data_IF_680232990796
#
_entry.id   IF_680232990796
#
_cell.length_a   1.000
_cell.length_b   1.000
_cell.length_c   1.000
_cell.angle_alpha   90.00
_cell.angle_beta   90.00
_cell.angle_gamma   90.00
#
_symmetry.space_group_name_H-M   'P 1'
#
loop_
_entity.id
_entity.type
_entity.pdbx_description
1 polymer ?
#
# COMPACT_ATOMS: atom_id res chain seq x y z
N UNK A 1 42.63 24.89 39.47
CA UNK A 1 41.77 23.43 40.23
C UNK A 1 40.15 23.75 40.25
N UNK A 2 38.92 23.86 39.23
CA UNK A 2 38.87 22.22 38.88
C UNK A 2 38.16 21.96 40.12
N UNK A 3 36.90 21.77 40.10
CA UNK A 3 36.41 20.80 39.62
C UNK A 3 35.01 21.15 39.16
N UNK A 4 34.69 20.84 37.95
CA UNK A 4 33.09 21.07 37.03
C UNK A 4 32.16 19.89 37.39
N UNK A 5 31.23 20.00 38.23
CA UNK A 5 29.68 19.09 38.35
C UNK A 5 28.95 19.02 36.95
N UNK A 6 30.15 17.46 36.63
CA UNK A 6 29.43 17.37 35.66
C UNK A 6 27.88 16.38 35.75
N UNK A 7 26.61 17.16 35.72
CA UNK A 7 25.30 16.64 35.82
C UNK A 7 25.37 15.54 34.52
N UNK A 8 25.28 14.24 34.52
CA UNK A 8 24.96 13.49 33.62
C UNK A 8 23.90 13.46 33.15
N UNK A 9 23.21 14.27 32.50
CA UNK A 9 21.93 13.92 31.42
C UNK A 9 21.48 13.09 31.65
N UNK A 10 20.38 12.46 32.22
CA UNK A 10 19.76 10.90 31.98
C UNK A 10 19.39 10.82 30.48
N UNK A 11 19.73 10.13 29.41
CA UNK A 11 19.09 10.00 28.45
C UNK A 11 17.44 9.56 28.73
N UNK A 12 16.66 10.06 27.66
CA UNK A 12 15.69 10.35 27.71
C UNK A 12 14.99 8.80 27.16
N UNK A 13 14.14 8.06 27.85
CA UNK A 13 13.99 6.98 28.05
C UNK A 13 13.25 6.57 27.11
N UNK A 14 13.66 5.89 26.11
CA UNK A 14 13.07 5.59 24.41
C UNK A 14 11.27 4.92 24.80
N UNK A 15 10.52 5.71 24.23
CA UNK A 15 8.75 5.37 24.18
C UNK A 15 8.62 3.97 23.50
N UNK A 16 8.72 2.53 24.47
CA UNK A 16 8.44 1.33 24.07
C UNK A 16 7.31 1.87 22.69
N UNK A 17 7.78 0.49 21.64
CA UNK A 17 7.45 0.73 20.49
C UNK A 17 5.71 0.95 20.33
N UNK A 18 5.23 1.70 19.97
CA UNK A 18 3.77 1.58 20.05
C UNK A 18 2.96 0.18 19.29
N UNK A 19 2.22 -0.06 20.22
CA UNK A 19 1.51 -1.59 19.07
C UNK A 19 1.05 -0.63 17.73
N UNK A 20 1.24 -1.27 17.14
CA UNK A 20 0.46 -1.23 15.44
C UNK A 20 -0.56 -0.55 15.58
N UNK A 21 -0.93 0.58 15.06
CA UNK A 21 -2.51 1.73 15.10
C UNK A 21 -3.00 1.00 14.31
N UNK A 22 -4.03 0.81 14.59
CA UNK A 22 -5.36 -0.04 13.43
C UNK A 22 -5.59 0.99 12.02
N UNK A 23 -5.17 2.28 12.31
CA UNK A 23 -4.80 2.83 10.73
C UNK A 23 -3.59 2.30 9.75
N UNK A 24 -2.29 1.89 10.45
CA UNK A 24 -1.49 1.11 9.81
C UNK A 24 -1.55 -0.42 8.95
N UNK A 25 -2.73 -0.99 9.79
CA UNK A 25 -3.06 -2.36 9.33
C UNK A 25 -4.36 -1.94 8.16
N UNK A 26 -5.20 -1.24 8.18
CA UNK A 26 -6.28 -0.41 7.17
C UNK A 26 -5.20 -0.08 6.05
N UNK A 27 -4.24 0.58 6.12
CA UNK A 27 -3.78 1.21 4.87
C UNK A 27 -3.42 0.27 4.09
N UNK A 28 -2.73 -0.74 4.80
CA UNK A 28 -1.86 -1.89 4.13
C UNK A 28 -3.24 -2.48 3.36
N UNK A 29 -3.99 -2.83 4.20
CA UNK A 29 -5.45 -3.80 3.53
C UNK A 29 -6.00 -2.91 2.77
N UNK A 30 -6.24 -1.42 2.55
CA UNK A 30 -6.02 -0.53 1.58
C UNK A 30 -5.37 -0.55 0.52
N UNK A 31 -4.28 -0.91 0.52
CA UNK A 31 -2.95 -1.17 -0.41
C UNK A 31 -3.01 -2.43 -0.81
N UNK A 32 -3.98 -3.14 -0.17
CA UNK A 32 -3.84 -4.47 -1.28
C UNK A 32 -3.47 -5.58 -1.00
N UNK A 33 -2.49 -5.66 0.62
CA UNK A 33 -1.80 -6.16 1.29
C UNK A 33 -3.16 -7.59 1.70
N UNK A 34 -2.68 -8.32 1.63
CA UNK A 34 -3.56 -9.36 2.54
C UNK A 34 -3.15 -10.07 3.87
N UNK A 35 -4.71 -10.15 4.50
CA UNK A 35 -4.37 -10.18 6.05
C UNK A 35 -2.90 -10.74 6.67
N UNK A 36 -2.35 -12.15 5.96
CA UNK A 36 -1.16 -12.45 6.18
C UNK A 36 -0.09 -11.10 5.85
N UNK A 37 -0.07 -10.53 4.65
CA UNK A 37 1.21 -10.18 4.44
C UNK A 37 1.25 -8.97 5.56
N UNK A 38 0.00 -8.37 5.48
CA UNK A 38 -0.01 -6.72 6.70
C UNK A 38 0.19 -7.08 8.13
N UNK A 39 -0.28 -8.62 8.56
CA UNK A 39 0.49 -9.24 9.60
C UNK A 39 1.92 -8.99 9.48
N UNK A 40 2.38 -10.02 8.54
CA UNK A 40 3.81 -9.93 8.85
C UNK A 40 4.82 -8.37 9.14
N UNK A 41 4.13 -7.62 8.04
CA UNK A 41 4.74 -6.31 7.58
C UNK A 41 4.83 -5.77 9.47
N UNK A 42 3.35 -5.61 9.84
CA UNK A 42 3.37 -5.47 11.18
C UNK A 42 3.76 -6.20 12.28
N UNK A 43 4.51 -7.25 12.07
CA UNK A 43 4.84 -8.34 12.52
C UNK A 43 4.08 -8.61 14.01
N UNK A 44 2.81 -8.75 13.56
CA UNK A 44 1.22 -8.98 14.44
C UNK A 44 1.39 -10.73 14.78
N UNK A 45 1.74 -11.00 16.15
CA UNK A 45 0.76 -12.36 16.34
C UNK A 45 -0.48 -12.76 16.29
N UNK A 46 -0.51 -14.12 15.80
CA UNK A 46 -1.74 -14.61 15.40
C UNK A 46 -3.49 -14.09 16.33
N UNK A 47 -3.14 -13.71 17.10
CA UNK A 47 -4.15 -13.13 18.13
C UNK A 47 -4.29 -11.68 17.54
N UNK A 48 -3.04 -11.14 17.56
CA UNK A 48 -3.52 -9.50 16.89
C UNK A 48 -4.20 -9.27 15.77
N UNK A 49 -3.32 -10.09 14.69
CA UNK A 49 -4.09 -10.16 13.66
C UNK A 49 -5.12 -10.29 13.29
N UNK A 50 -5.78 -11.38 14.12
CA UNK A 50 -7.65 -11.82 13.88
C UNK A 50 -7.96 -10.47 14.45
N UNK A 51 -7.72 -9.81 15.80
CA UNK A 51 -8.58 -8.76 16.69
C UNK A 51 -8.36 -7.54 15.50
N UNK A 52 -7.04 -7.37 14.35
CA UNK A 52 -6.95 -6.42 13.74
C UNK A 52 -8.24 -6.48 12.79
N UNK A 53 -8.40 -7.20 11.63
CA UNK A 53 -8.81 -8.21 10.83
C UNK A 53 -10.70 -7.58 10.83
N UNK A 54 -10.85 -8.21 12.62
CA UNK A 54 -12.09 -8.26 13.24
C UNK A 54 -12.34 -6.36 12.42
N UNK A 55 -11.21 -5.43 13.56
CA UNK A 55 -11.42 -4.47 13.43
C UNK A 55 -12.03 -3.35 11.68
N UNK A 56 -11.10 -3.74 11.40
CA UNK A 56 -10.69 -3.27 9.79
C UNK A 56 -12.33 -3.84 9.14
N UNK A 57 -12.49 -5.35 9.30
CA UNK A 57 -13.84 -5.48 8.41
C UNK A 57 -15.05 -4.88 9.38
N UNK A 58 -15.69 -4.25 10.50
CA UNK A 58 -16.11 -3.14 10.84
C UNK A 58 -15.96 -1.90 10.38
N UNK A 59 -15.20 -1.31 10.58
CA UNK A 59 -14.67 0.14 9.95
C UNK A 59 -15.12 0.08 8.31
N UNK A 60 -14.97 -1.63 7.60
CA UNK A 60 -15.45 -1.33 6.16
C UNK A 60 -17.11 -1.23 6.16
N UNK A 61 -17.54 -2.06 7.04
CA UNK A 61 -19.24 -2.36 6.90
C UNK A 61 -20.01 -0.92 7.25
N UNK A 62 -18.86 -0.13 7.78
CA UNK A 62 -19.49 1.26 8.35
C UNK A 62 -19.41 2.07 7.65
N UNK A 63 -19.05 1.52 5.99
CA UNK A 63 -18.75 2.41 5.12
C UNK A 63 -17.27 3.78 5.31
N UNK A 64 -16.40 3.41 6.48
CA UNK A 64 -15.33 4.00 7.03
C UNK A 64 -14.18 3.55 5.95
N UNK A 65 -13.79 4.10 5.00
CA UNK A 65 -12.45 4.16 3.78
C UNK A 65 -12.89 3.02 2.70
N UNK A 66 -13.85 3.59 1.77
CA UNK A 66 -13.72 2.45 0.36
C UNK A 66 -12.75 1.59 0.17
N UNK A 67 -12.42 0.39 0.99
CA UNK A 67 -12.07 -0.71 0.36
C UNK A 67 -11.73 -1.41 -0.77
N UNK A 68 -10.72 -0.36 -1.61
CA UNK A 68 -10.59 -0.27 -2.78
C UNK A 68 -11.93 -0.39 -4.15
N UNK A 69 -11.95 -0.23 -4.63
CA UNK A 69 -12.96 -0.26 -5.86
C UNK A 69 -13.54 -1.83 -6.22
N UNK A 70 -14.60 -2.24 -6.26
CA UNK A 70 -14.62 -3.96 -6.14
C UNK A 70 -14.29 -4.53 -7.63
N UNK A 71 -13.49 -3.59 -8.35
CA UNK A 71 -12.36 -4.02 -9.54
C UNK A 71 -11.63 -4.64 -9.03
N UNK A 72 -10.84 -3.77 -7.98
CA UNK A 72 -9.64 -3.97 -7.75
C UNK A 72 -8.87 -5.38 -7.24
N UNK A 73 -9.92 -6.24 -6.64
CA UNK A 73 -9.74 -7.56 -6.18
C UNK A 73 -9.79 -8.52 -7.13
N UNK A 74 -10.45 -8.65 -8.40
CA UNK A 74 -10.60 -9.53 -9.26
C UNK A 74 -9.15 -10.02 -9.88
N UNK A 75 -8.81 -10.73 -9.70
CA UNK A 75 -7.75 -11.53 -10.20
C UNK A 75 -8.34 -12.22 -11.41
N UNK A 76 -9.23 -12.27 -11.62
CA UNK A 76 -10.11 -13.21 -13.05
C UNK A 76 -10.32 -11.45 -13.84
N UNK A 77 -10.74 -10.27 -13.23
CA UNK A 77 -10.72 -9.67 -13.70
C UNK A 77 -9.15 -8.80 -14.20
N UNK A 78 -8.37 -8.61 -13.99
CA UNK A 78 -7.14 -8.54 -14.69
C UNK A 78 -6.14 -9.65 -15.61
N UNK A 79 -6.97 -11.12 -15.14
CA UNK A 79 -6.46 -12.10 -15.65
C UNK A 79 -7.54 -11.96 -17.40
N UNK A 80 -8.47 -11.20 -17.40
CA UNK A 80 -9.21 -11.38 -18.48
C UNK A 80 -9.15 -10.05 -19.07
N UNK A 81 -8.41 -8.94 -18.85
CA UNK A 81 -7.63 -7.80 -19.30
C UNK A 81 -6.32 -8.04 -19.57
N UNK A 82 -5.79 -9.05 -19.18
CA UNK A 82 -4.27 -9.45 -19.83
C UNK A 82 -4.81 -10.49 -20.71
N UNK A 83 -5.42 -11.08 -20.90
CA UNK A 83 -6.44 -12.25 -22.12
C UNK A 83 -6.94 -11.46 -23.19
N UNK A 84 -6.89 -10.30 -23.06
CA UNK A 84 -7.61 -9.10 -23.81
C UNK A 84 -6.70 -8.18 -24.52
N UNK A 85 -5.07 -8.45 -24.15
CA UNK A 85 -3.84 -7.58 -24.41
C UNK A 85 -3.25 -6.56 -23.71
N UNK A 86 -4.03 -6.39 -22.61
CA UNK A 86 -3.65 -5.63 -21.27
C UNK A 86 -4.40 -4.32 -21.22
N UNK A 87 -3.66 -3.97 -20.29
CA UNK A 87 -3.65 -2.26 -20.50
C UNK A 87 -2.95 -1.54 -22.16
N UNK A 88 -3.79 -0.34 -22.35
CA UNK A 88 -3.40 0.85 -23.51
C UNK A 88 -2.27 1.27 -22.72
N UNK A 89 -0.88 1.18 -23.37
CA UNK A 89 0.24 1.70 -22.98
C UNK A 89 0.19 2.92 -23.67
N UNK A 90 1.11 4.36 -22.98
CA UNK A 90 1.43 5.18 -23.84
C UNK A 90 2.73 4.91 -24.46
N UNK A 91 2.52 5.91 -25.83
CA UNK A 91 4.07 5.69 -26.39
C UNK A 91 4.63 6.77 -26.14
N UNK A 92 6.08 6.78 -25.93
CA UNK A 92 6.74 8.14 -26.28
C UNK A 92 7.56 8.64 -27.41
N UNK A 93 7.53 9.52 -27.91
CA UNK A 93 8.61 9.54 -29.35
C UNK A 93 9.04 11.10 -28.88
N UNK A 94 10.78 11.15 -29.15
CA UNK A 94 11.10 12.57 -29.13
C UNK A 94 11.02 13.33 -30.32
N UNK A 95 11.00 14.67 -30.09
CA UNK A 95 10.78 15.23 -31.46
C UNK A 95 11.85 16.72 -30.89
N UNK A 96 12.72 16.88 -31.77
CA UNK A 96 13.64 17.48 -31.60
C UNK A 96 14.55 17.74 -30.38
N UNK A 97 15.29 18.62 -30.10
CA UNK A 97 16.60 18.24 -29.26
C UNK A 97 16.12 18.45 -27.75
N UNK A 98 15.30 18.59 -27.64
CA UNK A 98 14.37 18.47 -25.81
C UNK A 98 12.95 18.08 -26.04
N UNK A 99 12.28 18.17 -26.79
CA UNK A 99 11.01 17.88 -26.85
C UNK A 99 10.58 16.48 -26.99
N UNK A 100 9.47 15.84 -26.23
CA UNK A 100 8.80 14.72 -25.88
C UNK A 100 7.50 14.45 -26.60
N UNK A 101 7.08 13.97 -27.63
CA UNK A 101 5.30 13.88 -27.73
C UNK A 101 5.16 12.61 -26.89
N UNK A 102 3.83 12.12 -26.39
CA UNK A 102 3.40 10.84 -25.35
C UNK A 102 1.76 11.05 -26.91
N UNK A 103 1.82 9.97 -27.43
CA UNK A 103 0.98 9.40 -28.20
C UNK A 103 0.05 8.22 -26.93
N UNK A 104 -1.28 8.66 -26.95
CA UNK A 104 -2.27 7.92 -26.81
C UNK A 104 -2.69 6.89 -27.45
N UNK A 105 -2.98 5.70 -27.18
CA UNK A 105 -3.77 4.56 -28.06
C UNK A 105 -5.33 4.86 -27.89
N UNK A 106 -5.25 5.08 -29.70
CA UNK A 106 -6.54 5.51 -29.84
C UNK A 106 -7.70 4.03 -29.83
N UNK A 107 -7.43 2.95 -29.57
CA UNK A 107 -7.30 1.31 -29.70
C UNK A 107 -6.88 0.61 -28.20
N UNK A 108 -8.05 -0.55 -28.15
CA UNK A 108 -7.43 -1.22 -27.17
C UNK A 108 -6.34 -2.19 -27.85
N UNK A 109 -4.92 -2.80 -27.08
CA UNK A 109 -4.70 -3.57 -27.19
C UNK A 109 -5.23 -4.79 -27.50
N UNK A 110 -5.27 -5.95 -28.72
CA UNK A 110 -5.73 -6.77 -28.42
C UNK A 110 -4.78 -8.00 -28.37
N UNK A 111 -5.14 -9.18 -27.73
CA UNK A 111 -4.11 -10.12 -27.23
C UNK A 111 -3.72 -10.65 -28.96
N UNK A 112 -2.55 -10.59 -29.25
CA UNK A 112 -1.85 -11.03 -30.04
C UNK A 112 -1.99 -13.25 -30.43
N UNK A 113 -2.60 -13.18 -31.27
CA UNK A 113 -2.87 -14.79 -31.11
C UNK A 113 -1.60 -15.70 -31.43
#
# INVERSE_FOLDING_TARGET
METSDHIRAAAPKSKPPSLPALGDYANLRRGGATSAQAGAFLRLGPRAMRNMEKAFRGQVARGAGEAQPKFARHDRHVAAVMGQGGFPALTERRIGRTGVCVGLPLVWPEASR
#
